data_IF_788242495165
#
_entry.id   IF_788242495165
#
_cell.length_a   1.000
_cell.length_b   1.000
_cell.length_c   1.000
_cell.angle_alpha   90.00
_cell.angle_beta   90.00
_cell.angle_gamma   90.00
#
_symmetry.space_group_name_H-M   'P 1'
#
loop_
_entity.id
_entity.type
_entity.pdbx_description
1 polymer ?
#
# COMPACT_ATOMS: atom_id res chain seq x y z
N UNK A 1 37.42 -28.12 -29.17
CA UNK A 1 37.03 -26.83 -29.45
C UNK A 1 35.75 -26.40 -28.82
N UNK A 2 34.88 -27.30 -28.98
CA UNK A 2 33.19 -26.72 -28.72
C UNK A 2 33.10 -26.21 -26.83
N UNK A 3 33.54 -27.20 -26.20
CA UNK A 3 33.69 -26.81 -24.72
C UNK A 3 34.85 -25.60 -24.32
N UNK A 4 35.48 -25.49 -24.89
CA UNK A 4 36.50 -24.24 -24.73
C UNK A 4 35.97 -22.93 -25.33
N UNK A 5 34.71 -23.03 -26.59
CA UNK A 5 33.99 -22.13 -26.67
C UNK A 5 32.77 -21.34 -26.07
N UNK A 6 32.37 -22.46 -24.96
CA UNK A 6 31.11 -22.56 -24.06
C UNK A 6 31.62 -22.00 -22.96
N UNK A 7 32.79 -21.95 -22.61
CA UNK A 7 33.82 -21.53 -21.41
C UNK A 7 34.17 -20.08 -21.34
N UNK A 8 34.43 -19.97 -22.31
CA UNK A 8 34.71 -18.49 -23.16
C UNK A 8 33.28 -17.61 -23.33
N UNK A 9 32.09 -18.18 -24.06
CA UNK A 9 30.93 -17.09 -23.80
C UNK A 9 30.33 -17.57 -22.51
N UNK A 10 30.62 -18.29 -21.31
CA UNK A 10 29.97 -17.93 -20.19
C UNK A 10 30.98 -17.69 -19.02
N UNK A 11 32.36 -17.03 -19.64
CA UNK A 11 33.11 -16.13 -18.73
C UNK A 11 32.85 -14.71 -19.86
N UNK A 12 32.50 -14.46 -20.75
CA UNK A 12 31.88 -13.06 -21.27
C UNK A 12 30.75 -12.91 -20.57
N UNK A 13 29.64 -13.59 -20.26
CA UNK A 13 28.31 -13.41 -19.44
C UNK A 13 28.47 -12.73 -17.89
N UNK A 14 29.45 -13.03 -17.33
CA UNK A 14 29.49 -13.04 -16.00
C UNK A 14 30.65 -11.86 -15.95
N UNK A 15 30.71 -10.88 -17.16
CA UNK A 15 31.36 -9.62 -17.05
C UNK A 15 30.11 -8.31 -17.11
N UNK A 16 28.97 -8.47 -17.47
CA UNK A 16 27.93 -7.58 -17.71
C UNK A 16 26.52 -7.69 -17.09
N UNK A 17 26.32 -7.86 -15.97
CA UNK A 17 25.16 -7.29 -15.06
C UNK A 17 25.23 -7.11 -13.93
N UNK A 18 25.41 -6.04 -13.90
CA UNK A 18 25.38 -5.34 -12.80
C UNK A 18 24.64 -4.25 -13.35
N UNK A 19 23.09 -3.84 -12.31
CA UNK A 19 22.12 -3.03 -12.85
C UNK A 19 22.84 -1.79 -12.46
N UNK A 20 22.16 -0.84 -13.50
CA UNK A 20 22.86 0.39 -12.86
C UNK A 20 21.74 1.06 -11.81
N UNK A 21 22.22 1.55 -10.74
CA UNK A 21 21.54 1.99 -9.43
C UNK A 21 22.02 1.21 -7.86
N UNK A 22 23.87 0.69 -7.86
CA UNK A 22 24.12 0.50 -6.66
C UNK A 22 25.09 1.89 -6.56
N UNK A 23 24.71 2.93 -5.36
CA UNK A 23 26.21 3.91 -5.03
C UNK A 23 26.85 2.68 -4.62
N UNK A 24 28.14 2.88 -5.07
CA UNK A 24 29.32 2.32 -4.12
C UNK A 24 29.07 2.51 -2.81
N UNK A 25 28.72 1.95 -1.72
CA UNK A 25 28.42 2.20 -0.04
C UNK A 25 27.68 2.71 -0.07
N UNK A 26 26.20 2.13 0.21
CA UNK A 26 25.19 3.13 0.98
C UNK A 26 25.53 3.24 2.47
N UNK A 27 25.43 4.51 2.68
CA UNK A 27 25.30 5.19 4.11
C UNK A 27 24.73 4.34 5.15
N UNK A 28 24.80 3.84 6.66
CA UNK A 28 24.16 3.07 7.15
C UNK A 28 24.18 4.13 8.78
N UNK A 29 23.08 3.83 9.42
CA UNK A 29 23.12 4.29 10.65
C UNK A 29 22.60 3.13 11.83
N UNK A 30 22.68 3.53 13.28
CA UNK A 30 22.48 2.55 14.25
C UNK A 30 22.09 3.46 15.49
N UNK A 31 21.26 2.91 16.15
CA UNK A 31 20.74 3.23 17.79
C UNK A 31 21.55 2.77 18.40
N UNK A 32 21.94 4.17 19.14
CA UNK A 32 23.28 3.68 20.17
C UNK A 32 22.77 4.17 21.79
N UNK A 33 21.26 3.61 22.07
CA UNK A 33 21.10 3.93 23.17
C UNK A 33 20.30 2.79 23.50
N UNK A 34 21.34 2.25 24.71
CA UNK A 34 21.56 1.08 25.71
C UNK A 34 19.85 0.53 26.17
N UNK A 35 18.99 1.68 26.41
CA UNK A 35 17.85 1.42 26.70
C UNK A 35 16.77 0.73 25.31
N UNK A 36 16.70 0.78 24.19
CA UNK A 36 16.17 0.10 23.53
C UNK A 36 17.09 -1.13 22.79
N UNK A 37 17.13 -2.26 23.92
CA UNK A 37 17.89 -3.18 23.77
C UNK A 37 17.67 -3.97 21.97
N UNK A 38 16.46 -3.76 21.31
CA UNK A 38 16.33 -4.05 20.22
C UNK A 38 16.63 -3.49 19.04
N UNK A 39 17.21 -2.63 19.21
CA UNK A 39 17.24 -1.63 18.49
C UNK A 39 18.88 -1.01 18.68
N UNK A 40 19.37 -1.52 19.95
CA UNK A 40 20.85 -1.02 20.13
C UNK A 40 21.63 -1.74 19.09
N UNK A 41 22.32 -0.70 18.62
CA UNK A 41 23.80 -1.16 17.67
C UNK A 41 22.95 -2.20 16.75
N UNK A 42 22.01 -1.91 16.11
CA UNK A 42 21.64 -2.80 14.79
C UNK A 42 21.55 -1.63 13.48
N UNK A 43 21.65 -2.24 13.03
CA UNK A 43 22.76 -1.01 11.56
C UNK A 43 21.42 -1.55 10.97
N UNK A 44 20.85 -0.24 10.07
CA UNK A 44 20.07 0.20 8.92
C UNK A 44 20.55 0.71 7.93
N UNK A 45 20.25 0.21 6.55
CA UNK A 45 20.64 1.51 5.18
C UNK A 45 19.79 2.43 5.41
N UNK A 46 20.77 3.65 5.14
CA UNK A 46 19.70 4.97 4.94
C UNK A 46 19.19 4.54 3.32
N UNK A 47 17.74 5.37 3.32
CA UNK A 47 17.14 5.58 2.39
C UNK A 47 17.57 6.52 1.56
N UNK A 48 17.48 6.23 -0.01
CA UNK A 48 18.28 6.69 -0.85
C UNK A 48 17.46 8.29 -1.56
N UNK A 49 17.02 8.63 -1.07
CA UNK A 49 16.57 9.96 -0.36
C UNK A 49 16.62 10.73 0.34
N UNK A 50 17.36 10.16 1.22
CA UNK A 50 17.75 11.15 2.61
C UNK A 50 18.77 12.27 1.76
N UNK A 51 18.96 13.33 1.99
CA UNK A 51 20.04 14.28 1.51
C UNK A 51 21.53 13.90 2.03
N UNK A 52 22.40 14.05 0.77
CA UNK A 52 23.69 13.55 1.42
C UNK A 52 23.71 12.15 1.85
N UNK A 53 22.76 11.19 1.96
CA UNK A 53 22.41 9.80 1.89
C UNK A 53 22.93 9.79 3.73
N UNK A 54 22.24 10.91 4.33
CA UNK A 54 22.61 10.95 5.61
C UNK A 54 21.40 11.20 6.70
N UNK A 55 21.35 9.36 7.63
CA UNK A 55 20.25 9.69 8.32
C UNK A 55 20.71 8.79 9.98
N UNK A 56 19.87 8.94 10.69
CA UNK A 56 19.70 8.39 11.93
C UNK A 56 19.03 7.60 12.09
N UNK A 57 18.95 6.55 13.05
CA UNK A 57 18.08 5.72 13.11
C UNK A 57 17.41 6.46 14.59
N UNK A 58 15.80 6.35 14.53
CA UNK A 58 14.81 6.63 15.54
C UNK A 58 14.69 5.29 16.60
N UNK A 59 15.55 4.87 18.03
CA UNK A 59 15.53 4.13 18.44
C UNK A 59 14.00 3.89 19.51
N UNK A 60 13.11 4.34 18.97
CA UNK A 60 11.98 4.09 19.50
C UNK A 60 11.25 2.96 18.71
N UNK A 61 11.74 3.54 17.29
CA UNK A 61 10.81 2.69 15.99
C UNK A 61 11.51 1.60 15.56
N UNK A 62 13.27 2.08 15.89
CA UNK A 62 14.19 1.51 15.28
C UNK A 62 13.77 1.70 13.69
N UNK A 63 13.52 2.31 13.01
CA UNK A 63 13.67 2.90 11.61
C UNK A 63 14.44 4.30 11.05
N UNK A 64 15.42 3.99 10.18
CA UNK A 64 15.76 4.97 9.50
C UNK A 64 15.72 6.87 9.50
N UNK A 65 16.26 7.57 10.06
CA UNK A 65 15.11 9.07 9.27
C UNK A 65 16.43 10.05 8.94
N UNK A 66 15.88 11.00 7.62
CA UNK A 66 16.93 11.53 7.54
C UNK A 66 17.34 12.86 8.60
N UNK A 67 18.86 13.05 8.17
CA UNK A 67 18.72 14.22 9.11
C UNK A 67 18.79 15.87 9.17
N UNK A 68 18.33 15.94 8.00
CA UNK A 68 17.41 17.47 7.49
C UNK A 68 16.04 17.43 8.04
N UNK A 69 15.57 17.68 9.15
CA UNK A 69 14.34 17.42 8.99
C UNK A 69 13.98 18.96 8.38
N UNK A 70 13.30 18.44 6.99
CA UNK A 70 11.80 18.93 6.50
C UNK A 70 11.06 17.61 6.50
N UNK A 71 10.81 16.69 7.39
CA UNK A 71 9.52 16.25 7.21
C UNK A 71 8.27 17.38 6.93
N UNK A 72 7.94 17.71 5.78
CA UNK A 72 6.93 18.45 5.66
C UNK A 72 5.80 18.88 6.94
N UNK A 73 5.81 19.82 7.55
CA UNK A 73 4.46 19.96 8.55
C UNK A 73 3.27 19.10 8.27
N UNK A 74 2.27 18.57 8.96
CA UNK A 74 1.07 18.49 8.25
C UNK A 74 0.70 19.73 7.85
N UNK A 75 0.07 19.79 6.43
CA UNK A 75 -0.05 21.12 6.18
C UNK A 75 -1.12 21.58 6.91
N UNK A 76 -1.05 22.76 7.51
CA UNK A 76 -2.20 23.18 7.67
C UNK A 76 -2.53 24.25 6.54
N UNK A 77 -3.96 23.51 6.03
CA UNK A 77 -4.40 23.97 4.31
C UNK A 77 -5.43 25.10 4.83
N UNK A 78 -4.61 26.14 4.91
CA UNK A 78 -5.58 27.32 4.51
C UNK A 78 -5.30 27.03 3.03
N UNK A 79 -6.64 27.25 2.38
CA UNK A 79 -6.93 27.04 0.69
C UNK A 79 -6.35 28.35 0.30
N UNK A 80 -5.80 27.96 -0.76
CA UNK A 80 -5.54 29.11 -1.95
C UNK A 80 -7.00 29.68 -2.12
N UNK A 81 -6.81 30.99 -2.08
CA UNK A 81 -7.68 31.89 -2.44
C UNK A 81 -7.60 31.94 -3.90
N UNK A 82 -8.60 31.83 -4.55
CA UNK A 82 -8.62 31.77 -6.25
C UNK A 82 -8.26 32.83 -6.94
N UNK A 83 -7.32 31.88 -8.05
CA UNK A 83 -6.97 33.01 -8.81
C UNK A 83 -7.90 33.84 -9.52
N UNK A 84 -7.86 35.21 -9.78
CA UNK A 84 -8.27 36.41 -10.72
C UNK A 84 -8.12 36.52 -12.03
N UNK A 85 -9.33 35.90 -12.66
CA UNK A 85 -9.67 35.65 -13.87
C UNK A 85 -8.66 36.79 -14.68
N UNK A 86 -7.20 36.29 -15.37
CA UNK A 86 -7.59 36.74 -17.13
C UNK A 86 -7.11 35.72 -17.93
N UNK A 87 -6.85 35.50 -19.56
CA UNK A 87 -6.61 34.78 -20.30
C UNK A 87 -7.06 33.72 -20.83
N UNK A 88 -7.43 33.32 -21.89
CA UNK A 88 -8.12 32.33 -22.46
C UNK A 88 -6.84 31.34 -23.56
N UNK A 89 -7.12 30.11 -23.15
CA UNK A 89 -6.16 29.64 -24.65
C UNK A 89 -7.04 29.05 -25.13
N UNK A 90 -6.57 28.72 -26.81
CA UNK A 90 -7.16 28.81 -28.30
C UNK A 90 -8.05 27.76 -28.42
N UNK A 91 -9.16 27.65 -28.79
CA UNK A 91 -9.75 26.42 -29.49
C UNK A 91 -9.30 25.23 -30.23
N UNK A 92 -9.94 23.84 -29.47
CA UNK A 92 -9.49 23.06 -29.56
C UNK A 92 -10.76 22.64 -31.00
N UNK A 93 -10.45 21.59 -32.06
CA UNK A 93 -11.38 21.60 -33.01
C UNK A 93 -12.37 20.68 -32.67
N UNK A 94 -13.78 21.19 -33.20
CA UNK A 94 -15.28 20.77 -33.09
C UNK A 94 -15.20 19.43 -33.64
N UNK A 95 -15.60 18.77 -32.68
CA UNK A 95 -16.23 17.31 -33.11
C UNK A 95 -17.92 17.45 -33.07
N UNK A 96 -18.32 17.03 -34.34
CA UNK A 96 -19.64 17.59 -34.21
C UNK A 96 -20.34 16.08 -33.91
N UNK A 97 -20.89 16.50 -32.46
CA UNK A 97 -21.66 15.11 -31.60
C UNK A 97 -23.29 15.26 -32.25
N UNK A 98 -24.33 14.70 -32.89
CA UNK A 98 -25.44 14.91 -32.73
C UNK A 98 -26.09 15.31 -30.98
N UNK A 99 -27.61 16.27 -31.09
CA UNK A 99 -27.76 16.22 -29.70
C UNK A 99 -28.30 14.97 -29.27
N UNK A 100 -28.13 14.74 -27.76
CA UNK A 100 -29.21 13.36 -27.51
C UNK A 100 -30.61 13.45 -27.60
N UNK A 101 -31.19 12.31 -27.70
CA UNK A 101 -32.72 12.81 -27.57
C UNK A 101 -33.41 12.92 -26.17
N UNK A 102 -34.70 13.54 -26.19
CA UNK A 102 -34.81 13.75 -24.96
C UNK A 102 -35.76 12.40 -24.27
N UNK A 103 -35.24 12.38 -22.35
CA UNK A 103 -35.66 11.24 -21.96
C UNK A 103 -37.19 10.65 -22.83
N UNK A 104 -37.69 9.42 -22.57
CA UNK A 104 -38.11 8.69 -21.69
C UNK A 104 -38.86 8.09 -21.42
N UNK A 105 -39.79 8.45 -20.64
CA UNK A 105 -40.70 8.86 -19.34
C UNK A 105 -40.82 7.18 -19.25
N UNK A 106 -40.11 6.79 -17.98
CA UNK A 106 -40.02 5.14 -17.38
C UNK A 106 -40.80 5.48 -16.60
N UNK A 107 -41.66 4.43 -16.41
CA UNK A 107 -42.73 4.16 -15.31
C UNK A 107 -41.90 4.50 -14.01
N UNK A 108 -42.14 4.53 -12.86
CA UNK A 108 -41.63 4.51 -11.64
C UNK A 108 -42.00 2.40 -10.92
N UNK A 109 -41.02 1.70 -10.88
CA UNK A 109 -41.23 0.74 -10.16
C UNK A 109 -42.03 0.72 -9.04
N UNK A 110 -42.65 0.03 -8.42
CA UNK A 110 -43.48 -0.22 -7.88
C UNK A 110 -42.42 -0.30 -5.78
N UNK A 111 -42.77 0.63 -5.25
CA UNK A 111 -42.13 0.46 -3.65
C UNK A 111 -41.65 -1.25 -3.00
N UNK A 112 -40.32 -1.28 -3.21
CA UNK A 112 -39.71 -2.59 -2.25
C UNK A 112 -40.19 -2.45 -1.27
N UNK A 113 -40.73 -4.04 -0.61
CA UNK A 113 -41.44 -3.85 0.41
C UNK A 113 -39.81 -3.50 1.48
N UNK A 114 -40.56 -3.26 2.98
CA UNK A 114 -39.59 -2.57 4.28
C UNK A 114 -38.49 -4.02 4.63
N UNK A 115 -37.37 -3.82 4.35
CA UNK A 115 -36.46 -4.44 5.04
C UNK A 115 -37.12 -5.12 6.09
N UNK A 116 -36.81 -6.54 6.31
CA UNK A 116 -36.50 -6.64 8.11
C UNK A 116 -35.96 -6.14 8.70
N UNK A 117 -35.92 -5.81 9.95
CA UNK A 117 -35.11 -5.26 11.20
C UNK A 117 -33.98 -5.84 11.65
N UNK A 118 -32.69 -5.17 11.48
CA UNK A 118 -31.71 -5.16 11.73
C UNK A 118 -32.11 -6.06 13.00
N UNK A 119 -31.93 -7.34 13.38
CA UNK A 119 -31.75 -8.04 14.80
C UNK A 119 -30.31 -7.47 15.04
N UNK A 120 -30.19 -7.18 16.49
CA UNK A 120 -28.57 -7.05 16.95
C UNK A 120 -27.69 -8.11 16.53
N UNK A 121 -26.90 -8.28 16.05
CA UNK A 121 -26.02 -9.54 15.30
C UNK A 121 -25.21 -9.51 16.83
N UNK A 122 -25.57 -10.90 17.84
CA UNK A 122 -24.57 -10.68 18.55
C UNK A 122 -23.47 -11.33 17.97
N UNK A 123 -22.33 -10.80 18.43
CA UNK A 123 -20.57 -10.58 17.82
C UNK A 123 -20.72 -12.46 17.92
N UNK A 124 -19.55 -12.51 16.75
CA UNK A 124 -19.50 -13.85 16.44
C UNK A 124 -19.09 -15.10 17.18
N UNK A 125 -19.35 -16.03 18.19
CA UNK A 125 -18.54 -17.04 19.30
C UNK A 125 -17.23 -16.95 19.12
N UNK A 126 -16.63 -16.65 20.29
CA UNK A 126 -15.36 -16.38 20.61
C UNK A 126 -15.09 -17.81 20.38
N UNK A 127 -14.37 -18.54 18.98
CA UNK A 127 -13.31 -19.37 18.81
C UNK A 127 -12.43 -18.95 19.83
N UNK A 128 -11.84 -20.30 20.69
CA UNK A 128 -10.95 -20.39 20.98
C UNK A 128 -9.59 -20.07 20.44
N UNK A 129 -8.82 -19.02 21.26
CA UNK A 129 -7.21 -18.16 20.47
C UNK A 129 -6.62 -19.59 20.04
N UNK A 130 -6.58 -19.28 18.68
CA UNK A 130 -5.20 -20.49 17.94
C UNK A 130 -3.78 -20.12 18.33
N UNK A 131 -3.11 -21.44 18.88
CA UNK A 131 -1.65 -21.02 19.21
C UNK A 131 -1.22 -21.34 17.89
N UNK A 132 -0.27 -20.71 17.10
CA UNK A 132 0.77 -20.73 16.62
C UNK A 132 2.37 -20.72 16.88
N UNK A 133 3.47 -21.40 15.97
CA UNK A 133 4.97 -21.22 16.44
C UNK A 133 5.52 -21.27 15.35
N UNK A 134 6.77 -20.33 15.89
CA UNK A 134 8.28 -20.61 14.41
C UNK A 134 8.66 -21.63 14.19
N UNK A 135 8.44 -22.11 12.71
CA UNK A 135 9.37 -23.21 11.97
C UNK A 135 10.64 -23.09 11.90
N UNK A 136 11.17 -21.87 11.52
CA UNK A 136 12.45 -21.55 11.51
C UNK A 136 13.37 -21.81 12.11
N UNK A 137 14.21 -22.87 11.91
CA UNK A 137 15.62 -23.56 13.06
C UNK A 137 16.81 -22.32 13.46
N UNK A 138 16.61 -21.41 12.51
CA UNK A 138 17.79 -20.48 12.16
C UNK A 138 17.24 -19.25 12.90
N UNK A 139 16.06 -19.27 13.88
CA UNK A 139 16.10 -18.55 15.40
C UNK A 139 15.53 -19.10 16.44
N UNK A 140 17.07 -19.70 16.69
CA UNK A 140 16.68 -20.54 17.54
C UNK A 140 15.89 -20.16 19.14
N UNK A 141 16.17 -18.24 19.35
CA UNK A 141 15.74 -18.23 20.47
C UNK A 141 13.64 -17.99 20.11
N UNK A 142 13.42 -18.31 19.07
CA UNK A 142 11.65 -18.23 18.98
C UNK A 142 11.42 -20.03 18.34
N UNK A 143 12.62 -20.48 17.85
CA UNK A 143 11.53 -22.03 17.20
C UNK A 143 10.90 -22.76 18.28
N UNK A 144 9.77 -23.22 17.72
CA UNK A 144 8.76 -23.89 18.80
C UNK A 144 8.32 -23.10 19.75
N UNK A 145 8.76 -22.10 20.19
CA UNK A 145 7.96 -21.29 21.00
C UNK A 145 5.84 -20.89 20.47
N UNK A 146 5.71 -21.07 21.46
CA UNK A 146 4.22 -20.56 21.01
C UNK A 146 3.61 -19.27 21.22
N UNK A 147 3.31 -19.30 20.32
CA UNK A 147 2.35 -17.68 20.76
C UNK A 147 1.09 -17.86 20.35
N UNK A 148 0.09 -17.13 21.05
CA UNK A 148 -1.45 -16.93 20.83
C UNK A 148 -1.88 -15.88 19.82
N UNK A 149 -2.88 -15.95 18.99
CA UNK A 149 -3.01 -15.00 17.86
C UNK A 149 -3.93 -14.16 18.26
N UNK A 150 -3.61 -12.96 17.82
CA UNK A 150 -4.79 -11.71 17.94
C UNK A 150 -5.73 -12.00 17.93
N UNK A 151 -6.70 -11.12 18.64
CA UNK A 151 -8.49 -11.62 18.52
C UNK A 151 -8.45 -10.81 17.13
N UNK A 152 -8.01 -9.84 16.46
CA UNK A 152 -8.18 -9.64 15.09
C UNK A 152 -7.96 -10.67 14.27
N UNK A 153 -7.27 -11.60 14.28
CA UNK A 153 -7.01 -13.03 13.19
C UNK A 153 -6.83 -14.13 14.40
N UNK A 154 -7.83 -14.17 15.47
CA UNK A 154 -8.05 -15.41 16.01
C UNK A 154 -7.63 -17.07 15.36
N UNK A 155 -8.34 -16.77 14.13
CA UNK A 155 -7.84 -18.28 13.70
C UNK A 155 -6.57 -18.58 12.52
N UNK A 156 -6.19 -17.12 12.20
CA UNK A 156 -5.05 -17.13 10.77
C UNK A 156 -3.84 -15.97 11.24
N UNK A 157 -3.30 -16.21 12.28
CA UNK A 157 -2.02 -15.32 12.35
C UNK A 157 -0.75 -16.74 12.26
N UNK A 158 0.03 -15.96 11.76
CA UNK A 158 1.75 -16.70 11.78
C UNK A 158 2.46 -15.82 12.60
N UNK A 159 3.87 -16.61 13.00
CA UNK A 159 4.76 -16.11 14.19
C UNK A 159 5.94 -15.74 12.73
N UNK A 160 6.11 -13.78 12.73
CA UNK A 160 7.56 -13.53 12.17
C UNK A 160 8.61 -14.09 12.95
N UNK A 161 9.29 -15.17 12.51
CA UNK A 161 10.39 -15.72 13.48
C UNK A 161 11.40 -14.33 13.84
N UNK A 162 11.22 -13.49 12.77
CA UNK A 162 12.62 -12.02 13.08
C UNK A 162 12.62 -11.25 14.43
N UNK A 163 10.50 -10.95 14.96
CA UNK A 163 10.10 -10.60 15.74
C UNK A 163 9.95 -11.33 17.21
N UNK A 164 9.57 -12.44 17.02
CA UNK A 164 9.16 -13.58 17.37
C UNK A 164 7.85 -13.38 17.84
N UNK A 165 7.11 -12.94 16.97
CA UNK A 165 5.81 -11.99 17.65
C UNK A 165 4.49 -12.67 16.75
N UNK A 166 3.87 -13.06 16.87
CA UNK A 166 2.06 -13.35 16.10
C UNK A 166 1.85 -12.27 15.35
N UNK A 167 1.30 -11.92 13.95
CA UNK A 167 0.92 -10.83 13.38
C UNK A 167 -0.07 -11.90 12.32
N UNK A 168 -0.93 -11.20 12.06
CA UNK A 168 -1.62 -11.51 11.17
C UNK A 168 -1.48 -10.82 9.76
N UNK A 169 -1.64 -12.43 8.76
CA UNK A 169 -1.36 -11.63 7.34
C UNK A 169 -1.59 -10.35 6.79
N UNK A 170 -2.68 -9.54 6.94
CA UNK A 170 -3.22 -8.60 6.90
C UNK A 170 -2.07 -7.33 7.70
N UNK A 171 -1.34 -7.29 8.77
CA UNK A 171 -0.73 -6.65 9.15
C UNK A 171 0.75 -6.45 8.37
N UNK A 172 0.91 -7.73 7.41
CA UNK A 172 2.53 -7.48 6.62
C UNK A 172 2.56 -6.37 5.60
N UNK A 173 3.82 -6.07 5.60
CA UNK A 173 3.72 -4.71 3.95
C UNK A 173 3.10 -5.40 2.64
N UNK A 174 2.39 -4.29 2.26
CA UNK A 174 1.77 -4.83 1.07
C UNK A 174 0.02 -5.65 0.63
N UNK A 175 -0.22 -5.75 2.25
CA UNK A 175 -1.37 -6.33 2.38
C UNK A 175 -2.19 -5.56 2.19
N UNK A 176 -3.65 -5.81 1.20
CA UNK A 176 -4.98 -5.46 1.24
C UNK A 176 -5.89 -5.95 1.98
N UNK A 177 -6.25 -5.32 2.73
CA UNK A 177 -7.54 -6.20 4.16
C UNK A 177 -8.06 -4.87 4.41
N UNK A 178 -9.73 -4.86 4.38
CA UNK A 178 -10.49 -4.37 6.02
C UNK A 178 -10.51 -3.24 4.64
N UNK A 179 -11.49 -2.51 5.03
CA UNK A 179 -11.76 -0.86 4.48
C UNK A 179 -10.33 -0.30 4.20
N UNK A 180 -10.41 0.36 3.26
CA UNK A 180 -9.05 0.66 2.42
C UNK A 180 -8.05 0.73 3.54
N UNK A 181 -7.27 0.07 4.02
CA UNK A 181 -6.15 0.44 4.55
C UNK A 181 -4.63 0.18 3.86
N UNK A 182 -3.92 1.40 3.83
CA UNK A 182 -2.91 0.78 2.80
C UNK A 182 -1.29 0.96 4.60
N UNK A 183 -0.52 0.00 3.90
CA UNK A 183 0.19 -0.32 5.01
C UNK A 183 2.14 0.22 4.13
N UNK A 184 2.23 1.22 4.23
CA UNK A 184 3.22 1.87 3.52
C UNK A 184 4.62 0.79 3.61
N UNK A 185 5.42 0.84 2.94
CA UNK A 185 6.70 0.18 2.57
C UNK A 185 7.79 0.17 3.91
N UNK A 186 7.33 1.40 4.52
CA UNK A 186 7.87 1.30 6.23
C UNK A 186 7.14 1.07 6.99
N UNK A 187 6.32 -0.07 6.68
CA UNK A 187 5.43 -0.51 7.66
C UNK A 187 4.55 0.64 8.54
N UNK A 188 3.89 1.53 7.62
CA UNK A 188 3.13 2.59 8.74
C UNK A 188 1.95 2.54 7.91
N UNK A 189 0.73 2.42 9.24
CA UNK A 189 -0.59 2.06 8.73
C UNK A 189 -1.46 3.48 8.04
N UNK A 190 -1.79 3.45 7.08
CA UNK A 190 -3.27 4.48 6.44
C UNK A 190 -4.00 4.25 6.61
N UNK A 191 -5.10 5.02 6.85
CA UNK A 191 -6.56 4.63 6.67
C UNK A 191 -7.02 5.51 5.22
N UNK A 192 -6.98 4.96 4.01
CA UNK A 192 -7.38 5.83 3.09
C UNK A 192 -9.06 6.56 3.02
N UNK A 193 -8.74 7.71 3.06
CA UNK A 193 -10.33 8.25 2.36
C UNK A 193 -10.03 9.29 1.29
N UNK A 194 -10.27 8.28 0.18
CA UNK A 194 -10.49 8.47 -1.06
C UNK A 194 -11.90 8.57 -1.53
N UNK A 195 -12.17 9.11 -2.45
CA UNK A 195 -13.30 9.62 -3.11
C UNK A 195 -13.64 8.77 -4.07
N UNK A 196 -14.93 8.38 -4.44
CA UNK A 196 -15.92 7.69 -4.72
C UNK A 196 -15.51 7.92 -6.44
N UNK A 197 -15.13 6.63 -7.62
CA UNK A 197 -14.95 7.24 -9.10
C UNK A 197 -13.93 8.18 -8.97
N UNK A 198 -12.94 8.09 -8.43
CA UNK A 198 -11.86 8.47 -8.80
C UNK A 198 -10.37 7.78 -8.72
N UNK A 199 -9.51 8.36 -9.27
CA UNK A 199 -8.22 7.70 -9.92
C UNK A 199 -7.24 8.35 -8.90
N UNK A 200 -5.94 7.49 -8.11
CA UNK A 200 -5.17 8.43 -6.59
C UNK A 200 -3.77 7.55 -7.12
N UNK A 201 -3.33 8.31 -7.22
CA UNK A 201 -1.12 7.52 -7.49
C UNK A 201 -1.31 7.44 -5.65
N UNK A 202 -1.09 5.86 -5.66
CA UNK A 202 -0.83 4.82 -4.61
C UNK A 202 1.09 4.71 -4.36
N UNK A 203 2.14 4.91 -5.15
CA UNK A 203 3.32 4.56 -5.57
C UNK A 203 3.60 5.48 -6.76
N UNK A 204 4.53 6.28 -6.28
CA UNK A 204 5.02 7.07 -7.58
C UNK A 204 6.79 7.45 -7.42
N UNK A 205 7.03 7.17 -8.48
CA UNK A 205 8.76 6.94 -8.96
C UNK A 205 9.11 7.32 -9.80
N UNK A 206 10.46 7.60 -10.52
CA UNK A 206 10.90 8.21 -11.82
C UNK A 206 10.31 7.35 -12.79
N UNK A 207 10.33 5.53 -12.43
CA UNK A 207 10.07 5.07 -13.58
C UNK A 207 9.13 3.33 -12.65
N UNK A 208 8.66 3.97 -12.23
CA UNK A 208 7.43 3.10 -11.48
C UNK A 208 6.08 4.11 -10.99
N UNK A 209 5.09 3.86 -11.57
CA UNK A 209 3.90 4.43 -11.14
C UNK A 209 2.80 3.43 -10.40
N UNK A 210 2.27 3.33 -9.51
CA UNK A 210 0.89 2.52 -9.31
C UNK A 210 -0.61 3.27 -8.73
N UNK A 211 -1.44 3.00 -9.93
CA UNK A 211 -2.03 3.96 -9.92
C UNK A 211 -3.36 2.97 -9.13
N UNK A 212 -4.21 3.75 -9.00
CA UNK A 212 -5.97 3.01 -8.21
C UNK A 212 -7.15 3.78 -8.63
N UNK A 213 -8.07 3.05 -9.29
CA UNK A 213 -9.00 3.13 -9.29
C UNK A 213 -10.18 2.82 -8.35
N UNK A 214 -10.66 3.38 -7.72
CA UNK A 214 -11.65 3.89 -6.53
C UNK A 214 -13.05 3.83 -7.02
N UNK A 215 -13.55 2.53 -6.28
CA UNK A 215 -15.13 2.61 -6.61
C UNK A 215 -15.89 2.76 -5.20
N UNK A 216 -17.32 3.54 -5.04
CA UNK A 216 -17.96 3.37 -3.88
C UNK A 216 -19.27 3.51 -3.79
N UNK A 217 -19.89 3.32 -2.74
CA UNK A 217 -21.30 3.44 -2.27
C UNK A 217 -21.52 5.06 -1.44
N UNK A 218 -22.14 6.06 -2.74
CA UNK A 218 -22.95 6.63 -1.03
C UNK A 218 -24.13 6.76 -0.60
N UNK A 219 -24.37 6.64 0.40
CA UNK A 219 -25.82 6.71 1.12
C UNK A 219 -26.13 7.74 1.60
N UNK A 220 -27.11 8.44 1.08
CA UNK A 220 -27.85 9.81 0.83
C UNK A 220 -27.61 10.50 2.79
N UNK A 221 -27.77 9.43 3.73
CA UNK A 221 -27.72 9.47 5.17
C UNK A 221 -26.07 9.49 5.58
N UNK A 222 -25.42 9.26 4.88
CA UNK A 222 -23.51 8.76 5.40
C UNK A 222 -23.05 10.48 4.72
N UNK A 223 -22.81 10.87 5.87
CA UNK A 223 -21.34 12.05 5.65
C UNK A 223 -20.47 11.92 5.15
N UNK A 224 -19.35 10.71 4.78
CA UNK A 224 -18.43 9.67 3.97
C UNK A 224 -18.62 9.27 2.97
N UNK A 225 -17.52 9.12 2.23
CA UNK A 225 -18.07 8.02 0.93
C UNK A 225 -17.07 7.02 1.31
N UNK A 226 -17.28 5.50 1.54
CA UNK A 226 -17.08 4.03 1.83
C UNK A 226 -16.39 4.03 0.35
N UNK A 227 -14.64 3.45 0.10
CA UNK A 227 -14.48 3.48 -0.82
C UNK A 227 -13.73 2.19 -1.13
N UNK A 228 -13.55 1.03 -2.10
CA UNK A 228 -13.20 0.36 -2.69
C UNK A 228 -12.54 0.00 -3.64
N UNK A 229 -11.55 -0.49 -3.66
CA UNK A 229 -10.15 -0.55 -4.83
C UNK A 229 -10.78 -2.02 -5.90
N UNK A 230 -11.66 -0.80 -7.47
CA UNK A 230 -11.64 -1.69 -8.72
C UNK A 230 -10.66 -1.95 -9.61
N UNK A 231 -9.92 -1.24 -9.88
CA UNK A 231 -8.78 -1.70 -10.53
C UNK A 231 -7.67 -0.93 -10.00
N UNK A 232 -6.47 -1.49 -10.50
CA UNK A 232 -5.12 -0.98 -10.20
C UNK A 232 -4.06 -0.77 -11.76
N UNK A 233 -3.56 0.50 -12.03
CA UNK A 233 -2.63 0.49 -12.96
C UNK A 233 -1.28 0.31 -12.33
N UNK A 234 -0.61 -0.30 -13.50
CA UNK A 234 1.15 -0.55 -12.71
C UNK A 234 1.49 0.18 -13.86
N UNK A 235 2.59 1.25 -14.33
CA UNK A 235 3.23 1.55 -14.90
C UNK A 235 4.71 1.43 -14.78
N UNK A 236 5.54 0.58 -15.25
CA UNK A 236 7.04 0.56 -15.44
C UNK A 236 7.98 0.65 -16.64
N UNK A 237 8.98 1.47 -15.99
CA UNK A 237 9.57 1.74 -18.13
C UNK A 237 8.66 1.75 -19.10
N UNK A 238 8.45 0.76 -20.25
CA UNK A 238 7.84 1.23 -21.20
C UNK A 238 6.35 0.13 -20.64
N UNK A 239 6.30 -0.97 -19.79
CA UNK A 239 5.35 -1.82 -19.86
C UNK A 239 4.17 -0.64 -18.88
N UNK A 240 3.26 -1.49 -19.19
CA UNK A 240 1.92 -1.56 -18.58
C UNK A 240 1.34 -2.37 -18.16
N UNK A 241 0.63 -2.56 -16.59
CA UNK A 241 -0.27 -3.78 -16.82
C UNK A 241 -1.17 -2.81 -16.16
N UNK A 242 -2.80 -3.31 -16.16
CA UNK A 242 -4.03 -3.32 -15.32
C UNK A 242 -4.67 -4.54 -15.16
N UNK A 243 -4.96 -4.71 -13.90
CA UNK A 243 -6.00 -5.13 -13.35
C UNK A 243 -7.12 -4.59 -13.14
N UNK A 244 -8.26 -5.12 -13.18
CA UNK A 244 -9.60 -4.83 -12.62
C UNK A 244 -10.88 -5.56 -12.63
N UNK A 245 -11.21 -5.56 -11.31
CA UNK A 245 -13.06 -5.99 -11.12
C UNK A 245 -13.42 -5.25 -11.93
N UNK A 246 -14.33 -6.35 -12.88
CA UNK A 246 -15.62 -6.05 -13.70
C UNK A 246 -16.43 -5.86 -12.77
N UNK A 247 -18.01 -4.42 -12.91
CA UNK A 247 -18.44 -4.52 -12.30
C UNK A 247 -19.69 -5.60 -12.65
N UNK A 248 -19.94 -6.52 -11.35
CA UNK A 248 -21.17 -6.77 -11.03
C UNK A 248 -22.83 -6.76 -10.07
N UNK A 249 -23.48 -6.69 -10.61
CA UNK A 249 -24.70 -6.46 -10.16
C UNK A 249 -25.15 -7.03 -8.96
N UNK A 250 -24.38 -8.75 -8.87
CA UNK A 250 -24.07 -9.61 -7.74
C UNK A 250 -22.71 -10.47 -7.58
N UNK A 251 -22.66 -10.76 -5.82
CA UNK A 251 -21.86 -11.68 -6.02
C UNK A 251 -22.44 -12.79 -5.88
N UNK A 252 -21.75 -14.02 -6.66
CA UNK A 252 -21.34 -15.36 -7.14
C UNK A 252 -21.47 -15.96 -6.05
#
# INVERSE_FOLDING_TARGET
MQLSLILLLALLAMAVATPPGIAYHPSRARCNIKKYKYCYNLEHVCPKFCPGGQCTVNCVSCKPVCLDGTSPPPDDYTPPSPPSESENPPPSPTTTYPPPSPPSQSENPPPSPPSPPTQPQNPPPSTPPKTVKCKNKNYPQCYNMKHVCPSSCAGDCEVDCVTCKPVCKCDRPGAVCQDPRFIGGDGTTFYFHGKKDQDFCLVSDSNLHINGHFIGRRNENMKRDFTWVQSIAILFDNHQLFAGALKTSTCA
#
